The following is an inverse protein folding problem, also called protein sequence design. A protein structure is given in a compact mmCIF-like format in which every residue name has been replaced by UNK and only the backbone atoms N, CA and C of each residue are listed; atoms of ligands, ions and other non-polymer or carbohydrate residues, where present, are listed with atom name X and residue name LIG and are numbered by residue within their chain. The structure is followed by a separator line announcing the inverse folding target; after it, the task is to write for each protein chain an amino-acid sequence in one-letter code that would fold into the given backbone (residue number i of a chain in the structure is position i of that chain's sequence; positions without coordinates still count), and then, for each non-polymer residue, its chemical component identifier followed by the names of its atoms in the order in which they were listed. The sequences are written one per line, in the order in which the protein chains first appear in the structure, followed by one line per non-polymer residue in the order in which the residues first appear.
data_IF_554664129738
#
_entry.id   IF_554664129738
#
_cell.length_a   1.000
_cell.length_b   1.000
_cell.length_c   1.000
_cell.angle_alpha   90.00
_cell.angle_beta   90.00
_cell.angle_gamma   90.00
#
_symmetry.space_group_name_H-M   'P 1'
#
loop_
_entity.id
_entity.type
_entity.pdbx_description
1 polymer ?
#
# COMPACT_ATOMS: atom_id res chain seq x y z
N UNK A 1 -15.72 26.29 -51.40
CA UNK A 1 -15.61 25.83 -49.85
C UNK A 1 -14.65 25.79 -49.58
N UNK A 2 -13.56 25.74 -49.95
CA UNK A 2 -12.53 25.46 -49.55
C UNK A 2 -11.71 26.69 -48.83
N UNK A 3 -11.73 28.23 -49.66
CA UNK A 3 -11.33 29.17 -49.03
C UNK A 3 -12.08 29.70 -48.22
N UNK A 4 -13.53 30.05 -47.90
CA UNK A 4 -14.28 30.34 -46.59
C UNK A 4 -13.49 29.57 -45.84
N UNK A 5 -13.67 28.18 -45.54
CA UNK A 5 -12.72 27.53 -44.43
C UNK A 5 -11.41 27.76 -44.09
N UNK A 6 -10.65 28.41 -44.96
CA UNK A 6 -9.22 28.81 -44.44
C UNK A 6 -9.38 29.80 -44.59
N UNK A 7 -10.14 30.90 -44.57
CA UNK A 7 -10.37 32.36 -43.92
C UNK A 7 -10.76 32.05 -42.01
N UNK A 8 -11.29 31.36 -42.15
CA UNK A 8 -12.15 30.88 -40.54
C UNK A 8 -10.75 30.15 -40.11
N UNK A 9 -10.36 29.84 -40.35
CA UNK A 9 -8.98 29.35 -39.62
C UNK A 9 -8.23 30.15 -39.45
N UNK A 10 -7.33 30.91 -40.65
CA UNK A 10 -6.81 32.26 -40.29
C UNK A 10 -7.45 33.14 -39.45
N UNK A 11 -9.04 33.66 -39.22
CA UNK A 11 -9.11 34.72 -38.37
C UNK A 11 -9.40 34.09 -36.94
N UNK A 12 -9.57 33.01 -36.80
CA UNK A 12 -9.16 31.65 -35.52
C UNK A 12 -8.02 31.70 -35.04
N UNK A 13 -6.79 31.64 -35.69
CA UNK A 13 -5.58 31.26 -35.09
C UNK A 13 -5.28 33.24 -34.77
N UNK A 14 -5.51 34.09 -36.03
CA UNK A 14 -5.32 35.84 -35.42
C UNK A 14 -5.99 35.78 -34.01
N UNK A 15 -7.11 35.37 -33.44
CA UNK A 15 -7.64 35.77 -32.68
C UNK A 15 -6.82 34.97 -31.26
N UNK A 16 -6.68 33.40 -31.72
CA UNK A 16 -5.62 33.34 -30.53
C UNK A 16 -4.14 33.95 -30.09
N UNK A 17 -3.52 34.53 -31.53
CA UNK A 17 -2.50 34.92 -31.77
C UNK A 17 -2.36 36.48 -30.83
N UNK A 18 -3.20 36.73 -31.03
CA UNK A 18 -3.45 38.35 -30.00
C UNK A 18 -3.76 38.13 -28.58
N UNK A 19 -5.05 36.94 -28.05
CA UNK A 19 -4.71 36.99 -26.56
C UNK A 19 -2.89 35.95 -26.44
N UNK A 20 -2.14 35.36 -27.02
CA UNK A 20 -0.49 35.45 -26.95
C UNK A 20 -0.24 36.33 -26.74
N UNK A 21 -0.41 37.04 -27.65
CA UNK A 21 0.39 38.47 -27.66
C UNK A 21 0.08 39.36 -26.78
N UNK A 22 -1.20 39.55 -26.08
CA UNK A 22 -1.20 40.32 -24.71
C UNK A 22 -0.67 39.77 -23.42
N UNK A 23 -0.87 38.12 -23.06
CA UNK A 23 -0.05 37.50 -22.42
C UNK A 23 1.40 37.64 -22.53
N UNK A 24 2.24 38.00 -23.14
CA UNK A 24 3.85 38.17 -23.68
C UNK A 24 4.00 39.71 -23.41
N UNK A 25 3.13 40.49 -23.40
CA UNK A 25 3.08 42.21 -22.97
C UNK A 25 3.09 42.35 -21.34
N UNK A 26 2.45 41.49 -21.07
CA UNK A 26 1.99 41.52 -19.38
C UNK A 26 3.40 40.62 -18.87
N UNK A 27 3.22 39.86 -19.20
CA UNK A 27 4.67 39.20 -18.93
C UNK A 27 6.45 39.94 -19.13
N UNK A 28 6.10 41.10 -19.67
CA UNK A 28 7.02 41.79 -20.42
C UNK A 28 7.00 43.19 -19.62
N UNK A 29 5.99 43.33 -19.01
CA UNK A 29 5.76 44.55 -18.29
C UNK A 29 6.46 44.06 -16.69
N UNK A 30 5.64 42.87 -16.65
CA UNK A 30 5.86 42.36 -15.03
C UNK A 30 7.42 42.24 -15.19
N UNK A 31 8.49 41.63 -15.84
CA UNK A 31 10.32 41.55 -15.91
C UNK A 31 10.43 43.37 -15.26
N UNK A 32 10.08 43.96 -16.43
CA UNK A 32 10.72 45.36 -16.26
C UNK A 32 10.16 46.01 -15.06
N UNK A 33 9.57 45.73 -14.48
CA UNK A 33 8.88 45.91 -12.94
C UNK A 33 9.90 45.76 -11.71
N UNK A 34 9.68 44.02 -12.02
CA UNK A 34 11.04 43.42 -11.04
C UNK A 34 12.01 44.02 -11.50
N UNK A 35 12.72 44.34 -12.71
CA UNK A 35 14.36 44.69 -13.04
C UNK A 35 14.64 46.23 -12.35
N UNK A 36 13.74 46.83 -12.15
CA UNK A 36 13.57 48.51 -11.81
C UNK A 36 13.27 47.99 -10.18
N UNK A 37 12.70 47.49 -9.25
CA UNK A 37 12.97 46.65 -8.00
C UNK A 37 14.32 46.10 -7.59
N UNK A 38 14.84 45.50 -8.60
CA UNK A 38 15.94 44.95 -7.82
C UNK A 38 17.04 46.36 -8.07
N UNK A 39 16.98 46.70 -9.34
CA UNK A 39 17.81 48.27 -8.83
C UNK A 39 17.66 49.10 -8.24
N UNK A 40 16.24 49.52 -7.73
CA UNK A 40 16.10 49.75 -6.55
C UNK A 40 16.34 49.05 -4.92
N UNK A 41 16.32 47.80 -4.95
CA UNK A 41 16.86 47.16 -3.65
C UNK A 41 18.49 47.24 -3.74
N UNK A 42 19.20 47.11 -4.91
CA UNK A 42 20.39 47.92 -5.13
C UNK A 42 21.28 48.91 -4.45
N UNK A 43 19.80 49.98 -4.54
CA UNK A 43 20.66 51.22 -4.19
C UNK A 43 20.17 51.40 -2.63
N UNK A 44 19.03 51.09 -2.00
CA UNK A 44 18.82 50.80 -0.59
C UNK A 44 19.39 49.95 0.20
N UNK A 45 20.03 48.66 -0.54
CA UNK A 45 20.90 47.95 0.47
C UNK A 45 21.98 48.21 0.84
N UNK A 46 22.46 48.97 0.13
CA UNK A 46 24.17 49.52 0.07
C UNK A 46 23.79 50.10 1.89
N UNK A 47 22.32 51.38 2.27
CA UNK A 47 22.69 51.96 3.53
C UNK A 47 21.91 51.05 4.49
N UNK A 48 21.21 50.45 3.94
CA UNK A 48 20.84 48.53 5.17
C UNK A 48 21.73 48.62 5.58
N UNK A 49 22.58 47.95 4.61
CA UNK A 49 23.58 47.21 4.91
C UNK A 49 25.03 48.38 5.71
N UNK A 50 25.01 49.47 5.77
CA UNK A 50 25.79 50.16 6.34
C UNK A 50 25.02 49.45 8.27
N UNK A 51 23.86 50.03 7.85
CA UNK A 51 23.38 50.22 9.35
C UNK A 51 23.21 49.35 10.03
N UNK A 52 23.25 48.05 9.39
CA UNK A 52 23.03 46.46 9.87
C UNK A 52 24.44 46.05 10.35
N UNK A 53 25.37 46.60 10.16
CA UNK A 53 26.49 46.12 10.12
C UNK A 53 26.83 46.84 11.57
N UNK A 54 26.77 47.82 11.28
CA UNK A 54 26.90 48.96 12.73
C UNK A 54 26.18 48.56 13.67
N UNK A 55 25.05 48.50 14.35
CA UNK A 55 24.13 47.58 14.81
C UNK A 55 24.33 46.13 14.87
N UNK A 56 25.04 45.08 14.25
CA UNK A 56 25.25 43.91 14.49
C UNK A 56 26.61 43.39 14.93
N UNK A 57 27.53 44.20 15.17
CA UNK A 57 28.63 44.52 15.84
C UNK A 57 28.53 44.70 16.96
N UNK A 58 27.15 44.83 17.78
CA UNK A 58 26.67 44.56 19.35
C UNK A 58 26.46 42.65 19.52
N UNK A 59 26.57 42.22 18.48
CA UNK A 59 26.07 40.71 18.27
C UNK A 59 27.45 39.77 18.34
N UNK A 60 28.55 40.15 18.70
CA UNK A 60 29.82 39.71 18.17
C UNK A 60 30.08 38.25 17.79
N UNK A 61 29.69 37.82 19.12
CA UNK A 61 29.78 36.49 19.31
C UNK A 61 29.51 34.65 18.23
N UNK A 62 28.49 35.12 17.66
CA UNK A 62 27.68 34.01 16.36
C UNK A 62 27.84 34.46 15.28
N UNK A 63 27.65 35.78 14.70
CA UNK A 63 27.47 36.43 13.23
C UNK A 63 28.50 37.57 13.07
N UNK A 64 29.53 36.98 11.54
CA UNK A 64 30.65 37.38 11.15
C UNK A 64 30.09 38.30 10.25
N UNK A 65 30.04 39.91 10.14
CA UNK A 65 30.10 41.02 9.06
C UNK A 65 30.53 40.18 7.48
N UNK A 66 31.05 39.16 7.29
CA UNK A 66 31.03 38.88 6.05
C UNK A 66 30.39 37.78 5.77
N UNK A 67 29.31 37.38 6.86
CA UNK A 67 28.35 36.16 6.45
C UNK A 67 27.45 36.82 6.10
N UNK A 68 26.99 38.39 6.62
CA UNK A 68 25.87 38.63 5.98
C UNK A 68 25.97 39.62 4.69
N UNK A 69 27.18 39.77 4.11
CA UNK A 69 27.38 40.49 2.75
C UNK A 69 27.36 39.07 2.04
N UNK A 70 28.12 37.68 2.36
CA UNK A 70 27.50 36.69 1.69
C UNK A 70 26.40 36.23 1.40
N UNK A 71 25.07 35.97 2.89
CA UNK A 71 23.88 35.98 2.10
C UNK A 71 23.17 37.14 1.52
N UNK A 72 23.19 38.42 1.64
CA UNK A 72 22.97 39.33 0.84
C UNK A 72 23.37 39.22 -0.35
N UNK A 73 24.74 38.97 -1.09
CA UNK A 73 25.04 38.85 -2.24
C UNK A 73 24.51 37.46 -2.66
N UNK A 74 24.05 35.98 -1.83
CA UNK A 74 23.26 34.91 -2.64
C UNK A 74 21.84 35.38 -2.96
N UNK A 75 21.58 36.26 -1.92
CA UNK A 75 20.20 36.33 -1.96
C UNK A 75 19.74 37.17 -3.33
N UNK A 76 20.34 38.31 -3.87
CA UNK A 76 20.37 39.18 -5.02
C UNK A 76 20.93 38.19 -6.25
N UNK A 77 21.63 37.41 -6.11
CA UNK A 77 22.67 36.84 -7.20
C UNK A 77 20.96 35.83 -7.41
N UNK A 78 20.28 35.35 -6.70
CA UNK A 78 19.57 33.97 -6.83
C UNK A 78 18.25 35.28 -7.13
N UNK A 79 17.97 36.47 -7.11
CA UNK A 79 16.26 36.91 -7.16
C UNK A 79 15.83 36.76 -7.97
N UNK A 80 16.57 36.88 -9.52
CA UNK A 80 15.47 35.77 -10.71
C UNK A 80 15.06 34.63 -10.37
N UNK A 81 15.60 33.81 -9.25
CA UNK A 81 14.64 32.39 -9.16
C UNK A 81 13.52 32.57 -8.26
N UNK A 82 13.87 33.57 -7.48
CA UNK A 82 12.77 33.85 -6.35
C UNK A 82 11.89 34.66 -7.20
N UNK A 83 12.00 35.75 -7.67
CA UNK A 83 10.61 35.56 -8.76
C UNK A 83 10.07 34.96 -9.55
N UNK A 84 10.73 33.84 -10.16
CA UNK A 84 10.03 32.83 -10.85
C UNK A 84 9.27 32.12 -10.51
N UNK A 85 9.70 32.01 -9.10
CA UNK A 85 9.35 30.79 -7.58
C UNK A 85 7.96 31.40 -7.43
N UNK A 86 7.76 33.28 -7.24
CA UNK A 86 6.80 34.00 -6.88
C UNK A 86 5.65 33.79 -8.28
N UNK A 87 6.35 34.12 -9.54
CA UNK A 87 5.30 33.83 -10.90
C UNK A 87 5.24 32.34 -10.60
N UNK A 88 5.61 30.76 -9.78
CA UNK A 88 4.93 30.14 -9.93
C UNK A 88 3.61 29.85 -8.91
N UNK A 89 3.70 30.67 -7.49
CA UNK A 89 3.33 30.79 -6.92
C UNK A 89 1.26 31.65 -6.96
N UNK A 90 1.68 32.38 -8.10
CA UNK A 90 0.39 32.73 -8.76
C UNK A 90 -0.39 31.81 -9.24
N UNK A 91 0.55 31.10 -10.08
CA UNK A 91 -0.63 29.83 -11.04
C UNK A 91 -0.66 28.96 -9.32
N UNK A 92 0.09 28.56 -8.50
CA UNK A 92 -0.72 27.44 -7.61
C UNK A 92 -2.15 28.06 -6.97
N UNK A 93 -2.07 29.64 -6.60
CA UNK A 93 -3.46 30.78 -5.98
C UNK A 93 -4.27 29.75 -6.94
N UNK A 94 -4.02 30.42 -8.43
CA UNK A 94 -5.27 29.80 -9.14
C UNK A 94 -5.63 28.49 -9.13
N UNK A 95 -5.05 27.20 -9.27
CA UNK A 95 -5.14 26.05 -8.87
C UNK A 95 -5.71 25.70 -8.38
N UNK A 96 -5.55 26.09 -6.70
CA UNK A 96 -5.99 26.05 -5.31
C UNK A 96 -7.76 26.69 -5.80
N UNK A 97 -7.85 27.69 -6.34
CA UNK A 97 -9.17 28.75 -6.49
C UNK A 97 -10.14 27.98 -7.22
N UNK A 98 -9.72 26.81 -8.58
CA UNK A 98 -10.42 25.84 -9.30
C UNK A 98 -10.23 24.62 -8.80
N UNK A 99 -9.46 24.29 -7.87
CA UNK A 99 -9.65 23.19 -7.24
C UNK A 99 -10.62 22.70 -5.98
N UNK A 100 -10.19 23.98 -5.49
CA UNK A 100 -11.33 24.26 -4.21
C UNK A 100 -12.79 23.27 -4.24
N UNK A 101 -13.41 23.84 -5.52
CA UNK A 101 -14.86 23.15 -5.59
C UNK A 101 -14.99 21.82 -5.39
N UNK A 102 -14.29 21.42 -6.27
CA UNK A 102 -13.82 20.24 -7.34
C UNK A 102 -13.53 19.19 -5.69
N UNK A 103 -12.55 19.63 -4.73
CA UNK A 103 -12.12 19.11 -3.58
C UNK A 103 -13.55 19.16 -2.50
N UNK A 104 -14.00 19.80 -2.59
CA UNK A 104 -15.10 19.66 -1.72
C UNK A 104 -16.21 18.45 -1.71
N UNK A 105 -16.62 18.22 -3.11
CA UNK A 105 -17.62 17.37 -3.61
C UNK A 105 -16.76 15.52 -3.45
N UNK A 106 -15.60 15.87 -3.82
CA UNK A 106 -14.79 14.53 -3.55
C UNK A 106 -14.26 14.15 -2.63
N UNK A 107 -14.66 14.93 -1.36
CA UNK A 107 -14.23 14.95 -0.01
C UNK A 107 -15.62 14.50 0.08
N UNK A 108 -17.17 14.94 0.27
CA UNK A 108 -18.11 14.40 0.61
C UNK A 108 -18.09 12.97 -0.01
N UNK A 109 -17.41 12.78 -0.95
CA UNK A 109 -18.04 10.97 -1.90
C UNK A 109 -17.57 9.76 -1.30
N UNK A 110 -16.25 10.51 -0.69
CA UNK A 110 -14.69 9.97 -0.03
C UNK A 110 -15.17 9.54 1.41
N UNK A 111 -16.33 10.67 2.10
CA UNK A 111 -16.64 10.69 3.24
C UNK A 111 -18.12 9.68 3.17
N UNK A 112 -18.65 9.83 2.18
CA UNK A 112 -19.75 9.00 2.21
C UNK A 112 -19.30 7.19 1.99
N UNK A 113 -18.04 6.94 1.31
CA UNK A 113 -17.76 5.46 0.98
C UNK A 113 -16.95 5.03 1.96
N UNK A 114 -16.00 5.83 2.53
CA UNK A 114 -15.45 5.51 3.87
C UNK A 114 -16.51 4.89 5.13
N UNK A 115 -17.39 5.58 5.01
CA UNK A 115 -18.73 5.61 6.19
C UNK A 115 -19.40 4.32 5.30
N UNK A 116 -19.78 3.84 4.61
CA UNK A 116 -20.40 3.11 4.02
C UNK A 116 -18.89 1.41 4.12
N UNK A 117 -17.84 1.77 3.78
CA UNK A 117 -16.91 0.60 4.72
C UNK A 117 -16.95 0.46 6.15
N UNK A 118 -17.11 1.22 6.42
CA UNK A 118 -17.41 1.41 8.52
C UNK A 118 -18.51 0.56 8.76
N UNK A 119 -19.44 1.05 8.13
CA UNK A 119 -20.71 0.42 8.58
C UNK A 119 -20.53 -0.95 8.03
N UNK A 120 -20.19 -1.42 6.56
CA UNK A 120 -20.01 -3.00 6.60
C UNK A 120 -18.50 -3.94 7.33
N UNK A 121 -18.04 -2.85 7.88
CA UNK A 121 -17.41 -3.68 8.95
C UNK A 121 -15.73 -4.04 8.36
N UNK A 122 -15.69 -3.26 7.32
CA UNK A 122 -14.02 -3.18 6.73
C UNK A 122 -12.89 -2.95 7.34
N UNK A 123 -13.03 -1.84 8.42
CA UNK A 123 -12.04 -1.74 8.95
C UNK A 123 -11.65 -1.81 10.29
N UNK A 124 -13.09 -2.82 10.82
CA UNK A 124 -12.79 -3.78 12.25
C UNK A 124 -12.47 -5.08 11.04
N UNK A 125 -12.32 -5.56 10.13
CA UNK A 125 -12.01 -6.48 9.13
C UNK A 125 -10.50 -6.63 9.35
N UNK A 126 -10.18 -5.05 8.98
CA UNK A 126 -8.66 -4.95 8.50
C UNK A 126 -7.76 -4.88 10.31
N UNK A 127 -9.09 -4.42 10.81
CA UNK A 127 -8.03 -4.48 12.04
C UNK A 127 -7.79 -5.83 12.50
N UNK A 128 -8.60 -6.55 12.61
CA UNK A 128 -8.09 -8.12 12.99
C UNK A 128 -7.36 -8.49 12.09
N UNK A 129 -7.24 -8.34 11.24
CA UNK A 129 -6.52 -8.69 9.79
C UNK A 129 -4.79 -8.55 10.59
N UNK A 130 -4.93 -7.21 11.07
CA UNK A 130 -3.37 -6.58 10.71
C UNK A 130 -3.19 -7.37 12.36
N UNK A 131 -3.92 -7.37 13.18
CA UNK A 131 -3.40 -7.94 14.63
C UNK A 131 -3.37 -9.53 14.08
N UNK A 132 -3.61 -10.15 13.86
CA UNK A 132 -3.71 -11.36 13.23
C UNK A 132 -2.42 -11.52 12.70
N UNK A 133 -1.97 -10.54 11.51
CA UNK A 133 -0.52 -10.62 10.96
C UNK A 133 0.44 -9.64 12.00
N UNK A 134 0.00 -9.38 13.18
CA UNK A 134 1.18 -9.05 14.40
C UNK A 134 1.60 -10.09 14.65
N UNK A 135 0.52 -11.28 15.09
CA UNK A 135 0.57 -12.09 16.07
C UNK A 135 1.69 -13.05 15.56
N UNK A 136 1.39 -13.17 14.04
CA UNK A 136 2.11 -14.35 12.79
C UNK A 136 3.52 -13.56 13.32
N UNK A 137 3.93 -12.12 13.01
CA UNK A 137 5.39 -11.82 12.58
C UNK A 137 5.81 -11.99 13.71
N UNK A 138 5.17 -11.80 15.33
CA UNK A 138 5.38 -11.95 16.38
C UNK A 138 5.81 -13.58 17.10
N UNK A 139 5.12 -14.29 16.40
CA UNK A 139 5.32 -15.68 16.80
C UNK A 139 6.21 -16.66 15.99
N UNK A 140 6.21 -16.19 14.56
CA UNK A 140 7.10 -17.03 13.75
C UNK A 140 8.13 -16.11 13.32
N UNK A 141 8.95 -16.97 13.06
CA UNK A 141 10.71 -16.31 13.01
C UNK A 141 10.73 -15.56 11.14
N UNK A 142 11.36 -15.02 10.84
CA UNK A 142 11.81 -15.07 9.08
C UNK A 142 11.96 -15.93 8.62
N UNK A 143 12.50 -17.34 9.10
CA UNK A 143 12.65 -18.54 8.51
C UNK A 143 11.49 -19.27 8.53
N UNK A 144 10.72 -19.21 9.40
CA UNK A 144 9.09 -19.98 9.53
C UNK A 144 8.05 -19.18 8.46
N UNK A 145 8.35 -17.84 8.39
CA UNK A 145 7.59 -17.45 7.61
C UNK A 145 8.20 -18.01 5.93
N UNK A 146 9.73 -18.51 5.75
CA UNK A 146 10.38 -18.39 4.56
C UNK A 146 10.00 -20.20 4.16
N UNK A 147 9.99 -21.03 4.97
CA UNK A 147 9.44 -22.38 4.96
C UNK A 147 8.08 -22.50 4.72
N UNK A 148 7.14 -21.68 5.06
CA UNK A 148 5.75 -21.43 5.13
C UNK A 148 5.38 -20.86 3.51
N UNK A 149 6.20 -20.08 2.64
CA UNK A 149 6.52 -19.21 1.41
C UNK A 149 6.78 -20.98 0.55
N UNK A 150 7.98 -21.36 0.86
CA UNK A 150 7.92 -22.41 0.22
C UNK A 150 7.90 -23.70 -0.11
N UNK A 151 6.80 -23.96 0.93
CA UNK A 151 5.62 -24.78 1.12
C UNK A 151 4.17 -24.75 0.98
N UNK A 152 3.59 -23.29 0.58
CA UNK A 152 2.37 -22.66 0.59
C UNK A 152 1.48 -23.72 -0.67
N UNK A 153 2.17 -23.99 -1.69
CA UNK A 153 1.59 -24.84 -2.62
C UNK A 153 0.86 -26.15 -1.90
N UNK A 154 2.04 -27.07 -1.46
CA UNK A 154 1.80 -28.05 -0.63
C UNK A 154 0.84 -27.75 0.50
N UNK A 155 1.03 -27.29 1.16
CA UNK A 155 0.09 -26.86 2.54
C UNK A 155 -1.57 -26.32 1.93
N UNK A 156 -1.24 -25.73 0.89
CA UNK A 156 -3.03 -25.53 -0.20
C UNK A 156 -3.32 -26.94 -0.47
N UNK A 157 -2.49 -27.61 -0.86
CA UNK A 157 -2.93 -28.92 -1.45
C UNK A 157 -3.39 -30.05 -0.21
N UNK A 158 -2.57 -30.10 0.58
CA UNK A 158 -3.12 -30.86 1.75
C UNK A 158 -4.72 -30.16 2.57
N UNK A 159 -4.42 -28.56 2.63
CA UNK A 159 -6.11 -28.01 3.25
C UNK A 159 -7.32 -28.23 2.35
N UNK A 160 -6.53 -28.25 0.50
CA UNK A 160 -7.87 -28.28 -0.46
C UNK A 160 -8.24 -30.40 -0.16
N UNK A 161 -6.80 -31.38 -0.26
CA UNK A 161 -7.67 -32.76 0.19
C UNK A 161 -8.42 -32.78 1.56
N UNK A 162 -8.04 -32.36 2.69
CA UNK A 162 -8.54 -32.21 3.59
C UNK A 162 -10.12 -31.70 3.64
N UNK A 163 -10.40 -31.08 2.87
CA UNK A 163 -11.86 -30.47 2.03
C UNK A 163 -12.91 -30.90 1.19
N UNK A 164 -11.78 -32.10 1.56
CA UNK A 164 -12.81 -32.79 -0.11
C UNK A 164 -13.77 -33.72 0.97
N UNK A 165 -15.33 -33.76 0.19
CA UNK A 165 -16.23 -34.39 0.38
C UNK A 165 -16.15 -35.46 1.59
N UNK A 166 -15.46 -36.69 0.94
CA UNK A 166 -15.24 -38.21 1.74
C UNK A 166 -14.28 -37.31 2.69
N UNK A 167 -13.51 -36.68 3.04
CA UNK A 167 -12.02 -36.47 4.13
C UNK A 167 -13.12 -35.99 5.13
N UNK A 168 -13.74 -34.86 4.72
CA UNK A 168 -14.97 -33.94 5.38
C UNK A 168 -16.18 -35.03 6.25
N UNK A 169 -16.66 -36.17 5.49
CA UNK A 169 -17.90 -37.05 6.14
C UNK A 169 -16.60 -38.09 7.04
N UNK A 170 -15.69 -38.38 6.96
CA UNK A 170 -14.83 -39.14 7.67
C UNK A 170 -14.26 -38.41 8.39
N UNK A 171 -13.80 -37.60 9.05
CA UNK A 171 -13.77 -36.51 9.93
C UNK A 171 -14.71 -36.94 10.78
N UNK A 172 -15.85 -36.35 9.87
CA UNK A 172 -17.61 -36.00 10.99
C UNK A 172 -17.84 -37.21 11.72
N UNK A 173 -17.66 -38.12 10.82
CA UNK A 173 -17.86 -40.08 11.35
C UNK A 173 -17.44 -40.20 12.35
N UNK A 174 -16.36 -39.88 12.66
CA UNK A 174 -15.01 -39.93 13.39
C UNK A 174 -15.30 -39.24 14.56
N UNK A 175 -15.96 -38.10 14.78
CA UNK A 175 -15.82 -37.52 15.95
C UNK A 175 -17.43 -37.62 16.35
N UNK A 176 -18.58 -37.82 16.08
CA UNK A 176 -19.53 -38.56 15.85
C UNK A 176 -19.27 -39.47 16.39
N UNK A 177 -18.41 -40.73 16.79
CA UNK A 177 -18.10 -41.90 17.42
C UNK A 177 -17.65 -41.24 18.57
N UNK A 178 -16.47 -40.70 18.46
CA UNK A 178 -15.74 -40.12 19.72
C UNK A 178 -17.02 -39.03 20.64
N UNK A 179 -17.54 -38.65 20.18
CA UNK A 179 -18.97 -37.85 21.23
C UNK A 179 -19.70 -39.14 21.90
N UNK A 180 -19.94 -40.02 21.33
CA UNK A 180 -20.99 -41.09 21.86
C UNK A 180 -20.06 -42.24 22.74
N UNK A 181 -18.39 -42.10 22.52
CA UNK A 181 -17.90 -42.66 23.24
C UNK A 181 -17.95 -42.58 24.90
N UNK A 182 -19.21 -42.81 25.88
CA UNK A 182 -19.19 -42.54 26.81
C UNK A 182 -17.80 -43.52 27.76
N UNK A 183 -16.07 -42.50 27.55
CA UNK A 183 -14.90 -43.01 28.18
C UNK A 183 -15.06 -43.97 29.37
N UNK A 184 -15.89 -43.86 29.83
CA UNK A 184 -16.63 -44.85 31.15
C UNK A 184 -16.66 -46.40 30.76
N UNK A 185 -14.94 -47.44 30.99
CA UNK A 185 -15.41 -48.41 30.84
C UNK A 185 -16.05 -49.09 32.53
N UNK A 186 -17.26 -48.49 32.45
CA UNK A 186 -17.79 -49.18 33.50
C UNK A 186 -18.13 -50.98 33.34
N UNK A 187 -17.10 -51.68 34.32
CA UNK A 187 -17.21 -52.61 34.73
C UNK A 187 -15.81 -53.43 34.40
N UNK A 188 -15.23 -54.49 35.19
CA UNK A 188 -14.08 -55.45 35.05
C UNK A 188 -14.52 -56.38 33.96
N UNK A 189 -13.38 -55.99 32.76
CA UNK A 189 -13.14 -56.78 31.47
C UNK A 189 -13.01 -57.37 31.54
N UNK A 190 -13.37 -59.01 31.65
CA UNK A 190 -12.64 -60.62 31.89
C UNK A 190 -12.17 -61.15 30.40
N UNK A 191 -11.18 -61.58 30.90
CA UNK A 191 -10.18 -61.51 29.34
C UNK A 191 -10.77 -63.07 29.00
N UNK A 192 -11.56 -63.49 29.01
CA UNK A 192 -12.09 -64.33 28.34
C UNK A 192 -13.57 -63.33 27.44
N UNK A 193 -14.00 -62.65 27.99
CA UNK A 193 -15.18 -61.25 26.85
C UNK A 193 -14.20 -60.53 26.24
N UNK A 194 -13.23 -60.59 26.49
CA UNK A 194 -11.85 -60.17 25.15
C UNK A 194 -11.48 -60.63 24.19
N UNK A 195 -11.00 -62.29 24.36
CA UNK A 195 -11.06 -63.17 23.57
C UNK A 195 -12.08 -63.26 22.47
N UNK A 196 -13.69 -63.54 23.32
CA UNK A 196 -14.83 -63.82 22.22
C UNK A 196 -14.86 -62.44 21.68
N UNK A 197 -14.65 -61.25 21.94
CA UNK A 197 -15.27 -59.99 21.61
C UNK A 197 -13.81 -60.03 20.69
N UNK A 198 -13.06 -60.35 20.40
CA UNK A 198 -12.15 -60.77 19.27
C UNK A 198 -12.55 -61.00 18.08
N UNK A 199 -13.29 -62.15 18.72
CA UNK A 199 -13.71 -62.78 17.36
C UNK A 199 -15.40 -62.24 16.83
N UNK A 200 -15.50 -61.27 17.64
CA UNK A 200 -16.96 -60.54 16.93
C UNK A 200 -16.44 -60.50 15.39
N UNK A 201 -17.92 -60.14 14.53
CA UNK A 201 -17.76 -60.20 13.27
C UNK A 201 -17.35 -58.54 12.55
N UNK A 202 -17.56 -57.89 13.98
CA UNK A 202 -17.36 -56.51 13.47
C UNK A 202 -15.84 -55.89 13.99
N UNK A 203 -14.87 -56.62 14.78
CA UNK A 203 -13.76 -56.63 15.33
C UNK A 203 -12.96 -57.60 13.53
N UNK A 204 -13.91 -58.64 13.26
CA UNK A 204 -12.93 -59.52 12.03
C UNK A 204 -13.11 -58.61 10.89
N UNK A 205 -14.23 -57.52 10.35
CA UNK A 205 -14.16 -57.18 9.17
C UNK A 205 -13.40 -55.49 9.81
N UNK A 206 -13.14 -55.16 10.94
CA UNK A 206 -12.49 -54.00 10.89
C UNK A 206 -10.84 -54.63 10.82
N UNK A 207 -10.21 -55.45 11.28
CA UNK A 207 -9.23 -56.13 11.05
C UNK A 207 -8.58 -56.50 9.28
N UNK A 208 -9.74 -56.86 8.76
CA UNK A 208 -9.90 -57.42 6.95
C UNK A 208 -9.31 -55.84 6.62
N UNK A 209 -10.43 -55.12 7.09
CA UNK A 209 -10.12 -53.36 6.35
C UNK A 209 -8.82 -52.81 6.46
N UNK A 210 -8.71 -52.94 7.98
CA UNK A 210 -6.69 -52.86 8.11
C UNK A 210 -6.24 -53.45 6.99
N UNK A 211 -6.09 -54.62 6.98
CA UNK A 211 -4.97 -55.68 6.02
C UNK A 211 -4.88 -55.24 4.73
N UNK A 212 -6.65 -54.85 4.15
CA UNK A 212 -6.21 -54.34 3.15
C UNK A 212 -5.75 -52.83 2.94
N UNK A 213 -5.80 -51.96 3.93
CA UNK A 213 -5.86 -50.63 3.78
C UNK A 213 -3.93 -50.98 4.01
N UNK A 214 -3.06 -51.52 4.69
CA UNK A 214 -2.21 -51.74 4.94
C UNK A 214 -1.58 -52.00 3.59
N UNK A 215 -1.80 -52.93 3.00
CA UNK A 215 -1.51 -53.63 1.47
C UNK A 215 -1.64 -52.42 0.44
N UNK A 216 -2.52 -51.64 0.46
CA UNK A 216 -2.79 -50.28 -0.35
C UNK A 216 -1.72 -49.24 -0.09
N UNK A 217 -1.28 -49.23 0.94
CA UNK A 217 -0.28 -48.47 1.19
C UNK A 217 0.75 -48.89 0.98
N UNK A 218 1.28 -50.25 1.06
CA UNK A 218 2.87 -50.33 0.29
C UNK A 218 3.13 -50.74 -1.21
N UNK A 219 1.69 -50.70 -1.52
CA UNK A 219 1.89 -50.80 -3.10
C UNK A 219 2.07 -49.35 -3.56
N UNK A 220 0.88 -48.44 -2.95
CA UNK A 220 1.86 -46.80 -3.37
C UNK A 220 2.88 -46.59 -3.07
N UNK A 221 3.60 -47.69 -2.53
CA UNK A 221 5.16 -46.84 -2.18
C UNK A 221 6.15 -47.34 -3.51
N UNK A 222 5.54 -49.00 -3.71
CA UNK A 222 6.41 -48.95 -5.32
C UNK A 222 5.82 -48.12 -6.46
N UNK A 223 5.04 -47.23 -6.49
CA UNK A 223 5.22 -45.96 -7.82
C UNK A 223 6.25 -45.53 -8.25
N UNK A 224 7.00 -45.92 -9.39
CA UNK A 224 7.94 -45.19 -9.75
C UNK A 224 7.99 -43.57 -9.72
N UNK A 225 9.09 -43.09 -8.79
CA UNK A 225 9.44 -41.48 -8.54
C UNK A 225 9.09 -40.91 -10.10
N UNK A 226 8.19 -40.40 -10.17
CA UNK A 226 7.57 -39.70 -11.88
C UNK A 226 9.28 -38.46 -11.56
N UNK A 227 9.86 -39.43 -13.01
CA UNK A 227 10.88 -38.74 -13.68
C UNK A 227 10.57 -37.48 -14.34
N UNK A 228 11.62 -36.26 -13.66
CA UNK A 228 11.92 -35.27 -15.21
C UNK A 228 10.52 -34.33 -15.49
N UNK A 229 10.31 -33.45 -14.61
CA UNK A 229 9.85 -32.07 -16.01
C UNK A 229 10.03 -32.09 -17.09
N UNK A 230 9.64 -32.35 -18.58
CA UNK A 230 9.65 -31.54 -19.87
C UNK A 230 10.21 -29.89 -19.50
N UNK A 231 11.14 -29.24 -20.10
CA UNK A 231 11.43 -28.06 -20.55
C UNK A 231 10.15 -27.09 -21.24
#
# INVERSE_FOLDING_TARGET
MDEQNMQQQIDALNGKLDIILEEIEHQRRHRREMEDLKDDLMRVGHDLYKTAVEELEEIHDEVSTGDIAHLAKKLLRNVNHITATFEQLENVRDFVEDFAPVSRQLSLDMMARLHEMDRKGYFEFLREMSSMADNVVTSFTAEDVRNLGDNVVTILNTVKNLTQPDMLQAINNALNVYKKLDITVEGDVSMMKLVREMNSSEVRRGMAFMVQFLKNLANTTDAPAVTSLPE
#
